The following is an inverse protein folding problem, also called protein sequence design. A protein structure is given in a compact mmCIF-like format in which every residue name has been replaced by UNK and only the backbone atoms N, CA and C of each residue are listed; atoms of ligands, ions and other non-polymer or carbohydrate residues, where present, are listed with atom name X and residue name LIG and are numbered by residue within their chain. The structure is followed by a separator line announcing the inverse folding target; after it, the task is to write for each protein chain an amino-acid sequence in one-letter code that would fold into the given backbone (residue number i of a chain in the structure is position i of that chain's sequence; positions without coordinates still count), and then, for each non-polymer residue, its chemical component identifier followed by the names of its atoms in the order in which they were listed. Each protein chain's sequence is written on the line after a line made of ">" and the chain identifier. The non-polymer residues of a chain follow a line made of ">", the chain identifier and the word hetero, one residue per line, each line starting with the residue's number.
data_IF_213648589764
#
_entry.id   IF_213648589764
#
_cell.length_a   1.000
_cell.length_b   1.000
_cell.length_c   1.000
_cell.angle_alpha   90.00
_cell.angle_beta   90.00
_cell.angle_gamma   90.00
#
_symmetry.space_group_name_H-M   'P 1'
#
loop_
_entity.id
_entity.type
_entity.pdbx_description
1 polymer ?
#
# COMPACT_ATOMS: atom_id res chain seq x y z
N UNK A 1 -13.56 3.45 19.88
CA UNK A 1 -14.06 2.17 19.70
C UNK A 1 -13.46 2.23 17.96
N UNK A 2 -13.21 1.41 18.17
CA UNK A 2 -12.21 1.35 16.24
C UNK A 2 -13.22 0.44 15.34
N UNK A 3 -13.92 0.82 14.59
CA UNK A 3 -14.47 0.50 14.09
C UNK A 3 -13.48 -0.30 12.14
N UNK A 4 -14.12 -1.92 12.47
CA UNK A 4 -13.19 -2.91 11.00
C UNK A 4 -14.44 -2.86 10.19
N UNK A 5 -13.97 -2.73 8.85
CA UNK A 5 -14.66 -2.69 7.68
C UNK A 5 -14.24 -4.21 6.92
N UNK A 6 -15.06 -4.78 5.75
CA UNK A 6 -15.07 -5.89 5.34
C UNK A 6 -14.20 -5.26 3.89
N UNK A 7 -14.04 -6.14 3.46
CA UNK A 7 -13.07 -5.64 1.85
C UNK A 7 -13.96 -5.35 1.03
N UNK A 8 -15.17 -5.85 0.93
CA UNK A 8 -16.38 -5.86 0.08
C UNK A 8 -16.63 -4.29 0.22
N UNK A 9 -16.67 -4.15 1.47
CA UNK A 9 -17.35 -2.64 1.50
C UNK A 9 -16.47 -1.29 1.61
N UNK A 10 -15.09 -1.72 1.60
CA UNK A 10 -13.95 -0.86 1.41
C UNK A 10 -14.26 -0.75 -0.28
N UNK A 11 -14.11 -1.73 -0.64
CA UNK A 11 -13.61 -1.69 -2.36
C UNK A 11 -14.73 -0.89 -2.95
N UNK A 12 -16.14 -0.71 -2.54
CA UNK A 12 -17.40 0.24 -2.79
C UNK A 12 -16.66 1.77 -2.73
N UNK A 13 -16.36 1.50 -0.90
CA UNK A 13 -16.12 2.83 -0.41
C UNK A 13 -14.75 3.73 -1.14
N UNK A 14 -13.96 2.96 -1.61
CA UNK A 14 -12.44 3.73 -2.65
C UNK A 14 -13.37 3.50 -3.89
N UNK A 15 -13.96 3.01 -4.32
CA UNK A 15 -14.32 2.61 -5.98
C UNK A 15 -13.43 1.67 -6.34
N UNK A 16 -12.83 0.53 -6.13
CA UNK A 16 -12.05 -0.35 -6.38
C UNK A 16 -12.71 -1.11 -7.69
N UNK A 17 -11.90 -1.19 -8.75
CA UNK A 17 -12.14 -2.16 -9.52
C UNK A 17 -12.88 -3.80 -9.17
N UNK A 18 -12.39 -4.00 -7.95
CA UNK A 18 -13.51 -5.48 -7.70
C UNK A 18 -12.90 -5.63 -6.20
N UNK A 19 -13.39 -6.04 -5.42
CA UNK A 19 -12.77 -7.09 -4.45
C UNK A 19 -12.11 -7.87 -4.39
N UNK A 20 -11.50 -8.60 -5.65
CA UNK A 20 -10.35 -9.00 -5.75
C UNK A 20 -9.39 -8.45 -5.90
N UNK A 21 -9.00 -7.24 -6.57
CA UNK A 21 -8.31 -6.47 -6.86
C UNK A 21 -7.41 -5.97 -5.30
N UNK A 22 -8.06 -5.59 -4.84
CA UNK A 22 -8.33 -5.13 -3.12
C UNK A 22 -7.53 -6.06 -2.43
N UNK A 23 -7.77 -7.28 -2.24
CA UNK A 23 -7.00 -8.62 -2.00
C UNK A 23 -6.16 -8.65 -2.38
N UNK A 24 -5.57 -8.73 -3.33
CA UNK A 24 -4.62 -8.63 -4.30
C UNK A 24 -3.29 -7.00 -3.48
N UNK A 25 -3.75 -6.37 -3.64
CA UNK A 25 -2.99 -5.23 -3.23
C UNK A 25 -2.97 -5.18 -1.43
N UNK A 26 -3.80 -5.60 -0.94
CA UNK A 26 -3.54 -6.15 0.67
C UNK A 26 -2.31 -7.38 0.82
N UNK A 27 -2.35 -8.29 -0.25
CA UNK A 27 -1.45 -9.71 0.15
C UNK A 27 -0.48 -9.41 -0.63
N UNK A 28 -0.10 -8.36 -1.42
CA UNK A 28 1.15 -7.74 -2.12
C UNK A 28 1.76 -6.64 -0.79
N UNK A 29 1.14 -5.89 0.56
CA UNK A 29 1.45 -5.45 1.00
C UNK A 29 1.42 -3.84 0.98
N UNK A 30 0.81 -3.59 -0.35
CA UNK A 30 0.58 -2.39 -1.05
C UNK A 30 -0.31 -1.49 -0.28
N UNK A 31 -1.33 -2.22 0.45
CA UNK A 31 -1.79 -1.18 0.99
C UNK A 31 -1.89 -1.58 2.81
N UNK A 32 -2.11 -1.12 3.74
CA UNK A 32 -2.11 -1.82 5.30
C UNK A 32 -3.59 -2.19 5.16
N UNK A 33 -3.59 -3.02 5.78
CA UNK A 33 -4.78 -3.87 6.48
C UNK A 33 -4.82 -5.10 7.45
N UNK A 34 -5.33 -5.18 7.94
CA UNK A 34 -5.45 -6.43 8.83
C UNK A 34 -5.64 -7.98 8.56
N UNK A 35 -5.19 -8.84 8.62
CA UNK A 35 -5.84 -10.20 8.36
C UNK A 35 -6.36 -10.70 9.41
N UNK A 36 -7.82 -11.19 9.76
CA UNK A 36 -8.27 -11.76 10.83
C UNK A 36 -9.27 -13.03 10.34
N UNK A 37 -8.30 -13.44 10.83
CA UNK A 37 -8.37 -15.39 10.78
C UNK A 37 -8.73 -15.74 8.79
N UNK A 38 -9.71 -15.77 8.49
CA UNK A 38 -9.47 -16.15 6.65
C UNK A 38 -10.17 -14.46 5.78
N UNK A 39 -10.21 -13.56 6.65
CA UNK A 39 -10.75 -12.39 5.81
C UNK A 39 -9.99 -11.20 6.15
N UNK A 40 -9.98 -10.08 5.00
CA UNK A 40 -8.90 -8.91 5.59
C UNK A 40 -10.20 -8.30 6.29
N UNK A 41 -9.66 -7.35 7.09
CA UNK A 41 -10.39 -5.59 7.79
C UNK A 41 -9.64 -4.67 7.66
N UNK A 42 -9.93 -3.80 7.26
CA UNK A 42 -9.57 -2.36 7.12
C UNK A 42 -10.40 -1.47 8.49
N UNK A 43 -9.17 -0.80 9.05
CA UNK A 43 -9.96 0.39 9.91
C UNK A 43 -9.92 1.55 9.22
N UNK A 44 -10.79 2.51 9.62
CA UNK A 44 -10.92 4.12 8.80
C UNK A 44 -9.85 4.67 8.31
N UNK A 45 -8.42 4.40 9.41
CA UNK A 45 -7.46 5.25 9.05
C UNK A 45 -6.64 3.87 8.14
N UNK A 46 -6.93 2.71 8.27
CA UNK A 46 -5.97 2.01 6.53
C UNK A 46 -6.62 2.68 5.33
N UNK A 47 -7.82 2.70 5.48
CA UNK A 47 -8.93 3.12 4.12
C UNK A 47 -8.20 4.58 3.39
N UNK A 48 -8.10 5.13 4.90
CA UNK A 48 -7.34 6.82 4.95
C UNK A 48 -6.06 6.50 3.88
N UNK A 49 -5.13 5.74 4.81
CA UNK A 49 -3.70 5.65 4.27
C UNK A 49 -3.54 4.90 2.73
N UNK A 50 -4.71 3.82 2.55
CA UNK A 50 -4.68 3.26 0.97
C UNK A 50 -5.08 4.26 -0.10
N UNK A 51 -6.16 5.55 0.34
CA UNK A 51 -6.14 6.11 -0.65
C UNK A 51 -5.10 7.19 -0.74
N UNK A 52 -4.10 7.81 0.52
CA UNK A 52 -3.17 8.59 0.16
C UNK A 52 -1.86 7.92 -0.60
N UNK A 53 -1.82 6.50 -0.48
CA UNK A 53 -0.99 6.17 -1.35
C UNK A 53 -1.29 5.69 -2.73
N UNK A 54 -3.01 5.48 -3.23
CA UNK A 54 -3.26 6.02 -4.38
C UNK A 54 -3.08 7.26 -5.31
N UNK A 55 -2.57 8.14 -4.50
CA UNK A 55 -2.69 9.44 -4.78
C UNK A 55 -1.45 9.84 -5.91
N UNK A 56 -1.47 10.34 -6.90
CA UNK A 56 -0.90 10.77 -7.71
C UNK A 56 -0.28 11.45 -7.38
N UNK A 57 1.14 11.17 -6.56
CA UNK A 57 2.10 11.98 -6.00
C UNK A 57 3.23 11.88 -6.53
N UNK A 58 3.47 12.61 -7.40
CA UNK A 58 5.02 12.26 -7.89
C UNK A 58 6.17 12.62 -7.30
N UNK A 59 5.74 13.35 -5.71
CA UNK A 59 6.71 13.49 -4.55
C UNK A 59 6.88 12.50 -3.81
N UNK A 60 6.46 11.25 -3.89
CA UNK A 60 6.46 9.86 -3.09
C UNK A 60 8.10 9.28 -4.29
N UNK A 61 9.17 9.62 -4.26
CA UNK A 61 10.26 9.28 -4.37
C UNK A 61 11.16 9.90 -3.54
N UNK A 62 11.10 9.35 -2.34
CA UNK A 62 12.11 10.04 -1.03
C UNK A 62 11.87 8.26 -0.72
N UNK A 63 12.43 7.11 -0.86
CA UNK A 63 14.05 7.22 -0.87
C UNK A 63 14.85 6.16 -1.33
N UNK A 64 15.01 6.67 -2.44
CA UNK A 64 16.06 5.76 -3.31
C UNK A 64 17.49 6.75 -3.22
N UNK A 65 18.34 6.55 -2.18
CA UNK A 65 19.59 7.55 -2.14
C UNK A 65 20.02 7.74 -3.60
N UNK A 66 20.16 8.77 -4.41
CA UNK A 66 20.55 9.03 -5.43
C UNK A 66 21.57 9.48 -5.14
N UNK A 67 22.73 8.37 -5.78
CA UNK A 67 24.05 8.79 -5.64
C UNK A 67 24.81 7.61 -6.40
N UNK A 68 24.28 6.45 -6.44
CA UNK A 68 25.18 5.04 -7.16
C UNK A 68 24.87 4.12 -7.40
N UNK A 69 24.21 4.00 -9.07
CA UNK A 69 24.35 2.58 -9.20
C UNK A 69 25.08 1.54 -8.68
N UNK A 70 24.64 0.20 -8.54
CA UNK A 70 25.61 -0.75 -8.09
C UNK A 70 26.93 -0.98 -8.81
N UNK A 71 26.86 -1.00 -9.86
CA UNK A 71 28.50 -0.87 -10.77
C UNK A 71 29.37 0.53 -10.72
N UNK A 72 28.69 1.53 -10.10
CA UNK A 72 29.34 3.34 -9.79
C UNK A 72 29.88 2.74 -8.43
N UNK A 73 29.14 2.22 -7.18
CA UNK A 73 29.57 1.87 -6.03
C UNK A 73 30.97 0.94 -6.10
N UNK A 74 30.56 0.18 -6.42
CA UNK A 74 32.05 -0.84 -6.96
C UNK A 74 33.56 -0.28 -6.83
N UNK A 75 33.11 0.91 -8.14
CA UNK A 75 34.60 1.80 -8.92
C UNK A 75 35.05 2.56 -7.81
N UNK A 76 34.26 3.01 -6.48
CA UNK A 76 34.73 4.06 -6.20
C UNK A 76 35.77 3.37 -5.05
N UNK A 77 35.07 1.98 -4.06
CA UNK A 77 35.40 1.53 -3.32
C UNK A 77 36.61 0.57 -3.61
N UNK A 78 37.42 1.19 -4.47
CA UNK A 78 38.58 0.09 -5.17
C UNK A 78 39.72 1.18 -5.43
#
# INVERSE_FOLDING_TARGET
>A
MTRTYSVSEVAEQIGAPSERWLVEQLRAGHFPGRKVARTWRMTEQDVTDALDACLNNPRITRTAAVGLTATSRKRVSA
#
